data_IF_244930852795
#
_entry.id   IF_244930852795
#
_cell.length_a   1.000
_cell.length_b   1.000
_cell.length_c   1.000
_cell.angle_alpha   90.00
_cell.angle_beta   90.00
_cell.angle_gamma   90.00
#
_symmetry.space_group_name_H-M   'P 1'
#
loop_
_entity.id
_entity.type
_entity.pdbx_description
1 polymer ?
#
# COMPACT_ATOMS: atom_id res chain seq x y z
N UNK A 1 -2.59 -5.15 -15.15
CA UNK A 1 -4.00 -5.07 -14.50
C UNK A 1 -5.31 -5.88 -15.73
N UNK A 2 -5.97 -6.50 -15.55
CA UNK A 2 -7.14 -6.40 -16.70
C UNK A 2 -8.62 -5.50 -15.89
N UNK A 3 -8.99 -5.09 -17.23
CA UNK A 3 -10.22 -4.54 -16.98
C UNK A 3 -11.27 -4.70 -18.42
N UNK A 4 -12.50 -5.26 -17.86
CA UNK A 4 -12.58 -6.30 -19.52
C UNK A 4 -12.40 -6.88 -20.37
N UNK A 5 -11.69 -7.58 -19.81
CA UNK A 5 -10.80 -8.61 -20.79
C UNK A 5 -9.38 -7.91 -21.18
N UNK A 6 -9.32 -6.64 -21.83
CA UNK A 6 -8.46 -6.03 -21.74
C UNK A 6 -7.18 -5.92 -20.59
N UNK A 7 -5.53 -6.19 -21.39
CA UNK A 7 -4.51 -5.82 -20.37
C UNK A 7 -4.63 -4.25 -19.89
N UNK A 8 -4.57 -4.01 -19.23
CA UNK A 8 -4.42 -2.14 -18.91
C UNK A 8 -3.01 -1.94 -17.75
N UNK A 9 -1.66 -0.91 -18.08
CA UNK A 9 -0.93 -0.79 -17.48
C UNK A 9 -1.16 0.18 -16.91
N UNK A 10 -1.64 0.19 -15.65
CA UNK A 10 -1.59 0.67 -14.01
C UNK A 10 -0.77 1.14 -13.14
N UNK A 11 -0.29 2.35 -12.72
CA UNK A 11 0.68 2.35 -11.52
C UNK A 11 -0.33 2.33 -10.37
N UNK A 12 0.09 1.49 -9.29
CA UNK A 12 -0.68 2.08 -8.29
C UNK A 12 0.22 2.38 -7.14
N UNK A 13 0.17 4.03 -7.17
CA UNK A 13 0.60 4.71 -6.07
C UNK A 13 0.68 4.69 -4.60
N UNK A 14 0.86 3.67 -3.65
CA UNK A 14 0.63 3.41 -2.27
C UNK A 14 1.30 4.52 -1.41
N UNK A 15 2.10 5.23 -1.47
CA UNK A 15 3.09 6.24 -0.92
C UNK A 15 3.60 7.80 -1.61
N UNK A 16 4.09 8.30 -1.06
CA UNK A 16 4.70 9.75 -1.18
C UNK A 16 5.87 10.15 -0.83
N UNK A 17 6.89 10.76 -1.13
CA UNK A 17 8.09 10.56 -0.41
C UNK A 17 8.61 12.21 -0.92
N UNK A 18 7.84 12.69 -2.48
CA UNK A 18 8.29 14.38 -2.24
C UNK A 18 7.33 14.56 -3.27
N UNK A 19 6.93 16.50 -3.15
CA UNK A 19 5.81 17.21 -3.89
C UNK A 19 6.01 17.94 -4.22
N UNK A 20 6.57 18.52 -5.28
CA UNK A 20 6.93 20.04 -6.16
C UNK A 20 8.13 20.31 -5.59
N UNK A 21 9.19 19.58 -5.75
CA UNK A 21 10.28 19.64 -4.90
C UNK A 21 10.96 19.97 -3.73
N UNK A 22 9.30 19.88 -2.75
CA UNK A 22 9.74 19.29 -0.95
C UNK A 22 9.22 18.22 -0.67
N UNK A 23 10.83 17.76 0.17
CA UNK A 23 10.92 16.28 0.76
C UNK A 23 9.38 16.10 1.61
N UNK A 24 8.43 15.43 1.39
CA UNK A 24 7.48 14.89 2.21
C UNK A 24 7.76 13.66 3.08
N UNK A 25 8.56 12.70 2.87
CA UNK A 25 9.09 11.46 3.44
C UNK A 25 9.03 11.43 5.33
N UNK A 26 9.47 12.51 5.16
CA UNK A 26 9.83 12.70 7.09
C UNK A 26 8.26 13.31 8.03
N UNK A 27 7.56 13.05 6.91
CA UNK A 27 5.98 13.31 7.83
C UNK A 27 5.15 11.69 7.75
N UNK A 28 4.43 11.31 8.41
CA UNK A 28 3.29 10.58 8.68
C UNK A 28 2.92 10.08 7.55
N UNK A 29 2.84 8.62 7.50
CA UNK A 29 2.20 8.11 6.08
C UNK A 29 0.70 8.48 6.34
N UNK A 30 -0.38 9.03 7.03
CA UNK A 30 -1.28 9.60 6.84
C UNK A 30 -1.39 11.15 5.64
N UNK A 31 -0.55 11.81 6.56
CA UNK A 31 -0.14 13.13 5.66
C UNK A 31 0.37 12.72 3.99
N UNK A 32 1.39 11.78 3.92
CA UNK A 32 1.56 11.22 2.72
C UNK A 32 0.73 10.95 1.95
N UNK A 33 -0.34 10.01 2.62
CA UNK A 33 -1.49 9.37 2.01
C UNK A 33 -2.47 10.74 1.71
N UNK A 34 -2.84 11.76 2.33
CA UNK A 34 -3.78 12.53 2.19
C UNK A 34 -3.26 13.66 1.00
N UNK A 35 -1.53 14.16 1.14
CA UNK A 35 -1.46 14.91 0.28
C UNK A 35 -1.06 13.71 -1.46
N UNK A 36 -0.85 12.61 -1.51
CA UNK A 36 -1.16 12.01 -2.70
C UNK A 36 -2.37 11.87 -3.45
N UNK A 37 -3.76 11.98 -2.37
CA UNK A 37 -5.00 11.81 -2.73
C UNK A 37 -5.13 13.25 -3.05
N UNK A 38 -4.92 14.14 -2.36
CA UNK A 38 -5.37 15.58 -2.68
C UNK A 38 -4.85 16.36 -3.96
N UNK A 39 -3.52 16.30 -3.96
CA UNK A 39 -2.46 16.65 -4.91
C UNK A 39 -2.45 15.85 -6.47
N UNK A 40 -2.40 14.60 -6.06
CA UNK A 40 -2.02 13.84 -7.70
C UNK A 40 -3.69 13.55 -8.21
N UNK A 41 -4.03 12.75 -7.12
CA UNK A 41 -5.02 11.77 -7.62
C UNK A 41 -6.54 12.45 -7.78
N UNK A 42 -7.18 13.24 -6.84
CA UNK A 42 -8.20 13.70 -7.28
C UNK A 42 -7.63 14.88 -8.50
N UNK A 43 -6.85 15.34 -8.78
CA UNK A 43 -7.14 16.37 -9.88
C UNK A 43 -6.83 15.75 -10.86
N UNK A 44 -6.41 14.81 -11.05
CA UNK A 44 -6.05 13.57 -12.24
C UNK A 44 -7.46 13.29 -12.67
N UNK A 45 -8.20 12.73 -11.74
CA UNK A 45 -10.18 12.48 -11.75
C UNK A 45 -10.55 13.41 -12.40
N UNK A 46 -10.32 14.23 -12.32
CA UNK A 46 -11.30 15.86 -12.33
C UNK A 46 -10.93 16.12 -13.44
N UNK A 47 -9.48 15.97 -14.22
CA UNK A 47 -9.34 16.65 -15.42
C UNK A 47 -9.48 15.80 -16.57
N UNK A 48 -10.76 16.76 -17.46
CA UNK A 48 -11.42 15.85 -18.69
C UNK A 48 -10.46 16.10 -19.34
N UNK A 49 -9.05 15.97 -19.67
CA UNK A 49 -8.43 16.42 -20.62
C UNK A 49 -7.77 14.58 -20.61
N UNK A 50 -7.37 14.12 -19.52
CA UNK A 50 -6.88 13.08 -19.65
C UNK A 50 -8.12 11.98 -19.24
N UNK A 51 -9.43 12.22 -20.45
CA UNK A 51 -10.98 11.45 -20.53
C UNK A 51 -9.86 10.52 -21.54
N UNK A 52 -9.71 9.52 -22.01
CA UNK A 52 -9.19 9.12 -23.53
C UNK A 52 -7.64 9.70 -23.93
N UNK A 53 -7.17 10.20 -22.84
CA UNK A 53 -5.63 11.02 -23.40
C UNK A 53 -5.00 8.95 -23.54
N UNK A 54 -4.09 9.59 -24.69
CA UNK A 54 -2.91 8.16 -24.53
C UNK A 54 -1.80 8.15 -23.95
N UNK A 55 -2.11 8.40 -22.70
CA UNK A 55 -1.65 7.49 -21.35
C UNK A 55 -0.92 6.47 -21.20
N UNK A 56 0.70 6.29 -21.53
CA UNK A 56 1.41 5.14 -21.41
C UNK A 56 1.02 4.14 -19.91
N UNK A 57 0.04 4.63 -18.87
CA UNK A 57 -0.14 3.69 -17.97
C UNK A 57 -1.50 5.02 -17.21
N UNK A 58 -1.97 4.12 -16.92
CA UNK A 58 -3.43 4.96 -15.66
C UNK A 58 -2.35 4.93 -14.36
N UNK A 59 -2.54 6.40 -13.57
CA UNK A 59 -2.44 6.38 -12.26
C UNK A 59 -3.34 6.32 -11.42
N UNK A 60 -3.21 5.45 -9.98
CA UNK A 60 -3.86 4.69 -9.58
C UNK A 60 -3.59 5.25 -7.52
N UNK A 61 -4.32 5.04 -7.04
CA UNK A 61 -3.83 5.40 -5.10
C UNK A 61 -4.00 3.69 -5.46
N UNK A 62 -2.94 3.18 -4.27
CA UNK A 62 -3.66 2.24 -3.86
C UNK A 62 -4.75 1.87 -2.67
N UNK A 63 -5.77 1.19 -2.83
CA UNK A 63 -6.60 0.96 -1.36
C UNK A 63 -5.95 0.98 -0.19
N UNK A 64 -6.15 1.70 0.65
CA UNK A 64 -5.53 0.90 2.10
C UNK A 64 -6.76 0.62 2.94
N UNK A 65 -6.54 -0.41 3.94
CA UNK A 65 -7.35 -0.51 4.60
C UNK A 65 -7.04 -0.97 6.29
N UNK A 66 -7.77 -0.61 7.61
CA UNK A 66 -7.22 -0.81 8.57
C UNK A 66 -7.36 -2.22 8.81
N UNK A 67 -6.36 -2.06 10.49
CA UNK A 67 -5.37 -3.74 10.34
C UNK A 67 -6.71 -5.37 10.75
N UNK A 68 -7.47 -4.35 11.06
CA UNK A 68 -9.37 -5.39 11.48
C UNK A 68 -10.06 -5.73 10.42
N UNK A 69 -10.16 -5.22 9.06
CA UNK A 69 -10.47 -5.45 7.92
C UNK A 69 -9.52 -6.26 6.95
N UNK A 70 -8.33 -7.26 7.87
CA UNK A 70 -7.40 -8.35 7.01
C UNK A 70 -8.26 -9.37 6.84
N UNK A 71 -8.68 -10.22 7.42
CA UNK A 71 -9.69 -11.21 7.27
C UNK A 71 -10.34 -10.76 5.86
N UNK A 72 -10.73 -9.55 5.67
CA UNK A 72 -12.29 -9.66 4.71
C UNK A 72 -11.46 -9.36 3.52
N UNK A 73 -10.00 -8.39 3.82
CA UNK A 73 -8.90 -8.72 2.37
C UNK A 73 -8.77 -9.92 1.99
N UNK A 74 -8.15 -10.92 2.84
CA UNK A 74 -7.78 -12.07 2.53
C UNK A 74 -9.06 -13.20 1.57
N UNK A 75 -9.83 -13.02 2.36
CA UNK A 75 -11.17 -13.58 1.88
C UNK A 75 -12.45 -13.22 0.76
N UNK A 76 -12.52 -12.00 0.45
CA UNK A 76 -13.00 -11.01 -0.34
C UNK A 76 -12.74 -10.22 -1.46
N UNK A 77 -11.55 -9.89 -0.72
CA UNK A 77 -10.84 -9.01 -2.01
C UNK A 77 -9.86 -9.06 -2.37
N UNK A 78 -9.01 -9.75 -2.49
CA UNK A 78 -8.16 -10.31 -3.11
C UNK A 78 -8.25 -11.35 -4.18
N UNK A 79 -9.24 -12.08 -4.21
CA UNK A 79 -10.43 -12.63 -4.99
C UNK A 79 -10.79 -12.21 -6.28
N UNK A 80 -11.08 -10.69 -6.17
CA UNK A 80 -11.55 -10.01 -7.04
C UNK A 80 -10.90 -8.69 -7.65
N UNK A 81 -9.08 -9.10 -7.21
CA UNK A 81 -7.69 -8.16 -7.86
C UNK A 81 -7.68 -8.67 -8.91
N UNK A 82 -7.88 -7.70 -10.08
CA UNK A 82 -7.66 -8.14 -11.60
C UNK A 82 -6.08 -7.96 -11.71
N UNK A 83 -4.72 -8.25 -10.88
CA UNK A 83 -3.76 -8.52 -11.10
C UNK A 83 -3.42 -9.56 -10.11
N UNK A 84 -2.43 -10.15 -10.32
CA UNK A 84 -2.01 -10.82 -9.18
C UNK A 84 -1.24 -10.24 -8.01
N UNK A 85 -1.79 -10.93 -6.68
CA UNK A 85 -0.98 -10.58 -5.60
C UNK A 85 -0.66 -11.72 -4.54
N UNK A 86 0.45 -10.75 -4.08
CA UNK A 86 1.42 -11.60 -3.53
C UNK A 86 1.04 -12.40 -1.92
N UNK A 87 0.93 -11.34 -1.65
CA UNK A 87 0.31 -10.60 0.02
C UNK A 87 -0.42 -9.41 0.74
N UNK A 88 0.26 -9.18 1.74
CA UNK A 88 -0.41 -8.29 2.81
C UNK A 88 0.75 -7.16 3.30
N UNK A 89 0.94 -5.81 2.95
CA UNK A 89 2.11 -5.25 3.51
C UNK A 89 1.32 -4.33 4.57
N UNK A 90 1.63 -4.21 5.93
CA UNK A 90 1.24 -3.26 7.27
C UNK A 90 1.91 -2.39 7.43
N UNK A 91 1.64 -1.02 7.12
CA UNK A 91 2.39 0.15 7.21
C UNK A 91 1.54 0.87 8.27
N UNK A 92 2.56 1.19 9.65
CA UNK A 92 1.67 2.02 10.48
C UNK A 92 1.89 3.39 10.27
N UNK A 93 0.37 3.68 10.25
CA UNK A 93 -0.04 5.43 10.27
C UNK A 93 0.69 6.47 10.19
N UNK A 94 1.41 6.12 11.82
CA UNK A 94 2.20 7.53 12.16
C UNK A 94 3.86 7.15 11.52
N UNK A 95 4.28 6.03 11.16
CA UNK A 95 5.63 6.00 10.62
C UNK A 95 5.90 6.85 9.56
N UNK A 96 7.28 7.57 9.76
CA UNK A 96 7.89 7.90 8.83
C UNK A 96 8.36 7.43 7.63
N UNK A 97 8.64 7.55 5.93
CA UNK A 97 9.45 6.73 5.21
C UNK A 97 10.65 6.63 5.81
N UNK A 98 11.03 5.10 6.27
CA UNK A 98 12.60 5.12 5.81
C UNK A 98 13.46 4.85 3.82
N UNK A 99 13.96 5.61 4.42
CA UNK A 99 14.82 5.25 3.43
C UNK A 99 15.58 4.32 3.27
N UNK A 100 16.18 3.67 2.14
CA UNK A 100 16.77 2.00 2.19
C UNK A 100 15.82 1.16 3.04
N UNK A 101 16.20 -0.03 2.43
CA UNK A 101 15.51 -1.39 3.36
C UNK A 101 15.96 -2.90 2.64
N UNK A 102 15.09 -3.55 3.75
CA UNK A 102 15.58 -4.82 2.94
C UNK A 102 14.67 -5.86 1.82
N UNK A 103 15.03 -6.27 0.74
CA UNK A 103 14.65 -7.22 0.22
C UNK A 103 14.59 -8.71 0.76
N UNK A 104 12.90 -8.81 0.10
CA UNK A 104 13.11 -10.55 0.27
C UNK A 104 12.22 -11.28 -0.64
N UNK A 105 12.71 -12.65 -1.06
CA UNK A 105 12.41 -13.14 -2.26
C UNK A 105 11.12 -13.77 -2.40
N UNK A 106 10.31 -14.06 -1.17
CA UNK A 106 8.75 -14.43 -0.98
C UNK A 106 7.69 -13.56 -0.52
N UNK A 107 6.33 -14.26 -0.72
CA UNK A 107 5.71 -13.75 -0.57
C UNK A 107 5.64 -13.01 0.66
N UNK A 108 5.66 -11.48 1.31
CA UNK A 108 5.82 -11.52 2.72
C UNK A 108 4.71 -10.67 2.88
N UNK A 109 3.76 -11.00 4.49
CA UNK A 109 3.25 -10.52 5.52
C UNK A 109 4.32 -9.95 5.86
N UNK A 110 4.32 -8.91 5.57
CA UNK A 110 5.73 -7.72 5.56
C UNK A 110 4.52 -6.49 6.53
N UNK A 111 5.18 -6.69 8.09
CA UNK A 111 5.11 -5.45 8.63
C UNK A 111 6.39 -4.68 8.37
N UNK A 112 6.04 -3.34 7.66
CA UNK A 112 7.03 -2.16 7.76
C UNK A 112 6.95 -1.63 9.21
N UNK A 113 7.85 -2.68 10.54
CA UNK A 113 7.69 -2.05 11.68
C UNK A 113 8.82 -0.27 11.69
N UNK A 114 8.26 1.01 12.46
CA UNK A 114 9.14 1.66 12.74
C UNK A 114 10.38 0.77 13.22
N UNK A 115 11.68 1.61 13.09
CA UNK A 115 13.15 1.59 13.19
C UNK A 115 13.00 1.18 14.75
N UNK A 116 11.95 1.71 16.01
CA UNK A 116 12.03 1.44 17.28
C UNK A 116 11.34 0.20 17.26
N UNK A 117 11.07 -0.84 16.56
CA UNK A 117 10.17 -2.04 17.01
C UNK A 117 11.46 -3.53 16.48
N UNK A 118 12.80 -3.05 16.07
CA UNK A 118 13.31 -4.14 15.39
C UNK A 118 13.41 -5.88 16.57
N UNK A 119 12.72 -5.66 17.10
CA UNK A 119 12.80 -6.75 18.55
C UNK A 119 11.86 -8.28 18.86
N UNK A 120 10.79 -7.91 18.06
CA UNK A 120 9.42 -8.92 17.93
C UNK A 120 9.17 -9.85 16.11
N UNK A 121 10.26 -10.95 16.04
CA UNK A 121 9.25 -11.67 15.20
C UNK A 121 10.24 -11.75 13.48
N UNK A 122 11.15 -12.80 13.30
CA UNK A 122 11.87 -12.73 12.56
C UNK A 122 12.85 -11.45 12.02
N UNK A 123 14.00 -11.52 11.45
CA UNK A 123 15.02 -10.72 11.04
C UNK A 123 14.55 -10.09 10.01
N UNK A 124 13.49 -9.93 9.84
CA UNK A 124 12.99 -9.34 8.67
C UNK A 124 11.23 -8.57 8.56
N UNK A 125 10.66 -9.24 9.98
CA UNK A 125 9.25 -8.71 9.97
C UNK A 125 7.70 -9.57 10.01
N UNK A 126 8.46 -10.80 8.90
CA UNK A 126 7.35 -11.12 7.75
C UNK A 126 6.63 -12.50 9.00
N UNK A 127 5.18 -12.54 8.95
CA UNK A 127 4.78 -13.58 9.35
C UNK A 127 4.07 -14.69 8.71
N UNK A 128 3.76 -15.83 8.71
CA UNK A 128 2.74 -16.40 7.69
C UNK A 128 1.48 -15.92 8.18
N UNK A 129 0.64 -16.91 7.15
CA UNK A 129 -1.28 -16.03 6.96
C UNK A 129 -1.85 -16.58 8.21
N UNK A 130 -1.47 -17.82 8.87
CA UNK A 130 -2.37 -18.48 10.03
C UNK A 130 -1.15 -17.87 11.46
N UNK A 131 -0.61 -16.81 11.59
CA UNK A 131 0.14 -16.25 12.54
C UNK A 131 -0.28 -14.89 12.56
N UNK A 132 -0.90 -14.35 11.40
CA UNK A 132 -1.01 -13.09 10.88
C UNK A 132 -2.85 -13.42 11.63
N UNK A 133 -3.17 -14.34 11.36
CA UNK A 133 -4.71 -14.32 11.57
C UNK A 133 -4.87 -14.57 13.32
N UNK A 134 -4.19 -15.24 14.31
CA UNK A 134 -4.35 -15.46 15.72
C UNK A 134 -3.51 -14.06 16.09
N UNK A 135 -2.99 -12.87 15.62
CA UNK A 135 -2.09 -11.96 15.83
C UNK A 135 -3.35 -10.97 16.01
N UNK A 136 -4.10 -10.99 14.97
CA UNK A 136 -5.31 -10.28 14.38
C UNK A 136 -6.16 -10.32 16.04
N UNK A 137 -6.48 -11.34 16.33
CA UNK A 137 -7.71 -11.93 17.23
C UNK A 137 -6.75 -11.57 18.62
N UNK A 138 -5.86 -11.27 19.19
CA UNK A 138 -5.51 -10.03 20.14
C UNK A 138 -5.24 -8.93 20.30
N UNK A 139 -5.59 -8.29 18.69
CA UNK A 139 -5.42 -6.33 19.34
C UNK A 139 -6.14 -6.18 19.40
N UNK A 140 -6.30 -5.41 20.61
CA UNK A 140 -7.51 -4.56 21.29
C UNK A 140 -8.06 -3.41 20.28
N UNK A 141 -9.09 -3.64 20.27
CA UNK A 141 -10.46 -3.08 19.56
C UNK A 141 -10.29 -1.79 20.03
#
# INVERSE_FOLDING_TARGET
>A
DRDGGAVVRRFLAFDLIAWEGASVYKSKLEKRLQCLQNEIILPRKTDKTLEGADESFRVRMKDHFRLDKTEHLLRNFIPKVTHDVEGLIFTPKQATYGVGGFEADEPVFKFVTDASMMMLGGLDGSLTEGQLLQYIQHIPK
#
